data_IF_058311699241
#
_entry.id   IF_058311699241
#
_cell.length_a   1.000
_cell.length_b   1.000
_cell.length_c   1.000
_cell.angle_alpha   90.00
_cell.angle_beta   90.00
_cell.angle_gamma   90.00
#
_symmetry.space_group_name_H-M   'P 1'
#
loop_
_entity.id
_entity.type
_entity.pdbx_description
1 polymer ?
#
# COMPACT_ATOMS: atom_id res chain seq x y z
N UNK A 1 -15.69 7.18 3.09
CA UNK A 1 -14.86 5.63 3.93
C UNK A 1 -14.85 5.62 5.67
N UNK A 2 -15.08 4.62 5.94
CA UNK A 2 -14.59 4.37 7.35
C UNK A 2 -13.70 3.28 7.57
N UNK A 3 -12.90 3.72 8.74
CA UNK A 3 -11.93 2.79 9.26
C UNK A 3 -12.62 1.71 10.22
N UNK A 4 -12.80 0.77 9.90
CA UNK A 4 -13.10 -0.56 10.93
C UNK A 4 -12.43 -1.18 11.62
N UNK A 5 -11.05 -0.94 11.19
CA UNK A 5 -9.91 -1.83 12.39
C UNK A 5 -8.67 -1.47 11.84
N UNK A 6 -7.55 -1.58 12.29
CA UNK A 6 -6.50 -1.62 11.92
C UNK A 6 -5.73 -2.14 12.70
N UNK A 7 -4.61 -3.04 11.92
CA UNK A 7 -3.45 -3.53 13.16
C UNK A 7 -2.09 -3.37 12.48
N UNK A 8 -0.70 -3.18 13.50
CA UNK A 8 0.35 -3.65 13.42
C UNK A 8 1.40 -4.16 13.57
N UNK A 9 1.87 -4.50 13.20
CA UNK A 9 3.43 -6.06 13.76
C UNK A 9 4.51 -4.99 13.50
N UNK A 10 5.62 -4.92 14.72
CA UNK A 10 6.85 -4.28 14.42
C UNK A 10 7.65 -5.19 14.55
N UNK A 11 8.76 -5.24 13.63
CA UNK A 11 9.87 -6.18 13.83
C UNK A 11 11.06 -5.73 14.20
N UNK A 12 10.92 -4.02 14.40
CA UNK A 12 12.59 -3.22 14.99
C UNK A 12 11.62 -2.35 15.15
N UNK A 13 12.65 -1.26 16.61
CA UNK A 13 11.76 -0.43 16.95
C UNK A 13 12.49 0.98 16.44
N UNK A 14 12.02 1.88 16.11
CA UNK A 14 12.25 3.24 15.39
C UNK A 14 12.25 3.88 17.15
N UNK A 15 13.83 4.72 16.94
CA UNK A 15 14.45 5.73 18.17
C UNK A 15 13.42 6.71 18.20
N UNK A 16 13.45 7.61 19.39
CA UNK A 16 13.18 8.53 19.53
C UNK A 16 13.70 9.76 18.09
N UNK A 17 13.18 10.50 18.27
CA UNK A 17 13.62 11.54 16.89
C UNK A 17 13.91 10.85 15.97
N UNK A 18 14.12 9.66 15.42
CA UNK A 18 14.69 9.02 14.35
C UNK A 18 13.44 9.34 13.25
N UNK A 19 14.10 9.48 12.27
CA UNK A 19 13.13 9.90 10.77
C UNK A 19 12.63 8.32 10.36
N UNK A 20 11.83 8.84 9.50
CA UNK A 20 10.41 7.30 9.36
C UNK A 20 10.32 7.87 8.01
N UNK A 21 9.64 6.53 6.93
CA UNK A 21 8.92 6.74 5.84
C UNK A 21 7.60 6.48 5.68
N UNK A 22 6.99 6.86 5.42
CA UNK A 22 5.43 5.88 5.05
C UNK A 22 5.04 5.46 3.58
N UNK A 23 4.95 4.04 3.63
CA UNK A 23 4.31 3.38 1.91
C UNK A 23 3.66 2.69 1.99
N UNK A 24 2.64 3.72 1.64
CA UNK A 24 1.24 2.95 1.47
C UNK A 24 0.28 2.83 0.60
N UNK A 25 -0.23 1.65 0.42
CA UNK A 25 -0.57 0.98 -0.98
C UNK A 25 -2.12 0.43 -0.44
N UNK A 26 -2.81 0.46 -1.30
CA UNK A 26 -3.93 -0.45 -1.53
C UNK A 26 -3.88 -1.69 -1.80
N UNK A 27 -3.88 -2.60 -0.92
CA UNK A 27 -3.26 -4.65 -1.11
C UNK A 27 -4.49 -5.23 -1.84
N UNK A 28 -5.52 -5.17 -1.65
CA UNK A 28 -6.85 -5.37 -2.49
C UNK A 28 -8.16 -5.05 -1.41
N UNK A 29 -9.19 -5.38 -2.18
CA UNK A 29 -10.80 -5.84 -1.82
C UNK A 29 -11.24 -7.10 -1.90
N UNK A 30 -12.47 -7.09 -0.82
CA UNK A 30 -13.55 -7.91 -1.27
C UNK A 30 -14.66 -7.07 -1.06
N UNK A 31 -16.32 -7.68 -0.94
CA UNK A 31 -17.17 -7.50 -1.42
C UNK A 31 -17.84 -6.36 -0.19
N UNK A 32 -16.83 -5.88 1.21
CA UNK A 32 -17.31 -5.22 1.67
C UNK A 32 -16.04 -4.19 2.27
N UNK A 33 -15.04 -4.49 2.40
CA UNK A 33 -13.98 -4.01 2.71
C UNK A 33 -12.75 -3.69 1.78
N UNK A 34 -11.99 -2.84 1.89
CA UNK A 34 -10.96 -2.57 1.12
C UNK A 34 -9.72 -2.56 2.38
N UNK A 35 -8.50 -3.23 1.51
CA UNK A 35 -7.42 -3.46 2.38
C UNK A 35 -6.18 -2.70 1.67
N UNK A 36 -5.67 -1.55 2.87
CA UNK A 36 -5.02 -0.62 2.92
C UNK A 36 -3.40 -1.36 3.55
N UNK A 37 -2.36 -1.56 2.95
CA UNK A 37 -1.46 -1.72 3.82
C UNK A 37 0.06 -0.30 3.85
N UNK A 38 0.68 -0.59 5.17
CA UNK A 38 1.25 0.40 5.16
C UNK A 38 2.55 -0.30 6.16
N UNK A 39 3.76 0.51 5.35
CA UNK A 39 4.98 -0.25 6.08
C UNK A 39 5.46 1.10 6.17
N UNK A 40 6.43 0.75 7.52
CA UNK A 40 6.90 2.11 8.35
C UNK A 40 8.49 1.55 7.61
N UNK A 41 9.10 2.30 6.79
CA UNK A 41 10.74 1.70 5.83
C UNK A 41 11.66 3.21 7.03
N UNK A 42 12.96 2.81 6.24
CA UNK A 42 14.03 3.60 6.65
C UNK A 42 14.07 4.59 5.51
N UNK A 43 14.88 6.12 6.28
CA UNK A 43 14.38 6.82 5.14
C UNK A 43 15.28 7.14 3.75
N UNK A 44 15.22 7.25 2.77
CA UNK A 44 15.95 7.71 1.60
C UNK A 44 16.83 6.21 1.25
N UNK A 45 15.81 4.72 1.63
CA UNK A 45 16.50 3.17 1.52
C UNK A 45 15.50 3.68 -0.04
N UNK A 46 14.18 3.52 0.37
CA UNK A 46 13.47 3.03 -1.77
C UNK A 46 12.96 4.63 -2.38
N UNK A 47 13.14 4.35 -3.65
CA UNK A 47 12.91 5.84 -4.50
C UNK A 47 11.34 5.05 -5.60
N UNK A 48 10.79 5.50 -5.26
CA UNK A 48 9.76 5.68 -6.63
C UNK A 48 10.27 5.42 -8.11
N UNK A 49 9.64 5.06 -9.00
CA UNK A 49 10.38 5.07 -10.44
C UNK A 49 9.57 6.66 -10.92
N UNK A 50 8.63 6.80 -10.34
CA UNK A 50 7.87 8.08 -11.03
C UNK A 50 6.89 8.37 -9.64
N UNK A 51 6.42 9.96 -10.08
CA UNK A 51 5.57 10.25 -9.13
C UNK A 51 4.13 10.88 -9.92
N UNK A 52 3.35 10.39 -10.38
CA UNK A 52 1.94 10.90 -10.82
C UNK A 52 1.61 11.94 -10.70
N UNK A 53 1.02 12.52 -9.22
CA UNK A 53 0.20 13.46 -9.22
C UNK A 53 1.56 14.58 -8.61
N UNK A 54 2.91 14.56 -8.64
CA UNK A 54 3.88 15.15 -8.48
C UNK A 54 4.92 14.95 -9.79
N UNK A 55 4.66 15.42 -10.91
CA UNK A 55 5.93 14.72 -12.22
C UNK A 55 6.77 15.98 -12.27
N UNK A 56 6.86 16.79 -12.03
CA UNK A 56 8.66 18.18 -11.64
C UNK A 56 8.95 17.10 -10.77
N UNK A 57 9.07 16.87 -9.75
CA UNK A 57 9.50 16.03 -8.65
C UNK A 57 10.91 15.10 -9.46
N UNK A 58 11.79 15.61 -9.32
CA UNK A 58 13.29 14.67 -9.76
C UNK A 58 12.92 13.39 -8.82
N UNK A 59 13.08 12.26 -9.41
CA UNK A 59 13.40 10.83 -8.65
C UNK A 59 14.90 10.68 -8.69
N UNK A 60 15.49 10.84 -7.17
CA UNK A 60 16.78 10.56 -6.76
C UNK A 60 17.67 8.98 -7.64
N UNK A 61 18.21 9.17 -8.40
CA UNK A 61 19.25 8.00 -8.83
C UNK A 61 19.33 7.06 -7.94
N UNK A 62 18.58 5.81 -8.41
CA UNK A 62 18.95 4.68 -7.40
C UNK A 62 20.46 4.44 -7.37
N UNK A 63 21.25 3.92 -6.60
CA UNK A 63 22.43 3.55 -6.09
C UNK A 63 21.94 1.93 -6.47
N UNK A 64 21.99 1.28 -6.88
CA UNK A 64 21.06 0.22 -7.45
C UNK A 64 22.83 -0.70 -6.49
N UNK A 65 22.34 -1.13 -5.07
CA UNK A 65 22.79 -1.75 -4.25
C UNK A 65 21.68 -3.18 -4.31
N UNK A 66 22.15 -4.16 -4.98
CA UNK A 66 21.73 -5.20 -5.04
C UNK A 66 22.12 -6.01 -3.50
N UNK A 67 21.02 -5.29 -2.51
CA UNK A 67 21.39 -6.04 -0.76
C UNK A 67 20.09 -6.96 -1.04
N UNK A 68 20.45 -8.32 -0.61
CA UNK A 68 19.25 -9.35 -0.74
C UNK A 68 18.17 -9.27 0.79
N UNK A 69 18.44 -8.37 1.42
CA UNK A 69 18.07 -7.74 2.63
C UNK A 69 16.82 -6.36 2.70
N UNK A 70 16.90 -6.09 1.46
CA UNK A 70 16.22 -4.69 1.49
C UNK A 70 14.92 -4.83 2.97
N UNK A 71 13.86 -6.10 2.72
CA UNK A 71 12.98 -5.85 3.72
C UNK A 71 13.35 -5.69 5.11
N UNK A 72 14.79 -5.99 5.58
CA UNK A 72 15.27 -5.62 6.78
C UNK A 72 15.39 -4.07 6.85
N UNK A 73 14.88 -3.40 5.86
CA UNK A 73 14.96 -1.69 6.68
C UNK A 73 13.14 -0.97 6.75
N UNK A 74 12.59 -2.24 6.77
CA UNK A 74 11.05 -2.61 7.28
C UNK A 74 10.95 -2.16 8.41
N UNK A 75 10.19 -1.53 9.49
CA UNK A 75 10.48 -1.52 10.48
C UNK A 75 9.38 -1.92 11.19
N UNK A 76 8.27 -1.86 10.80
CA UNK A 76 7.04 -2.51 11.10
C UNK A 76 5.94 -2.66 9.88
N UNK A 77 4.67 -3.16 9.47
CA UNK A 77 3.94 -3.18 8.69
C UNK A 77 2.50 -3.39 9.33
N UNK A 78 1.59 -2.15 8.77
CA UNK A 78 -0.07 -2.46 9.58
C UNK A 78 -1.02 -2.64 8.07
N UNK A 79 -2.25 -2.92 8.33
CA UNK A 79 -3.16 -3.50 7.64
C UNK A 79 -4.31 -2.95 8.14
N UNK A 80 -4.89 -2.16 7.16
CA UNK A 80 -6.13 -1.19 7.42
C UNK A 80 -7.15 -1.54 7.05
N UNK A 81 -8.26 -1.84 7.74
CA UNK A 81 -9.64 -2.14 7.29
C UNK A 81 -10.37 -0.83 6.64
N UNK A 82 -10.86 -0.28 5.92
CA UNK A 82 -12.05 0.71 5.51
C UNK A 82 -13.09 -0.24 4.85
N UNK A 83 -14.58 0.30 5.02
CA UNK A 83 -15.72 -0.08 4.62
C UNK A 83 -15.76 1.70 3.85
N UNK A 84 -16.78 1.09 2.66
CA UNK A 84 -17.67 2.44 2.05
C UNK A 84 -19.11 2.58 2.38
N UNK A 85 -19.37 3.38 3.11
CA UNK A 85 -20.59 3.86 3.77
C UNK A 85 -21.54 4.59 2.94
N UNK A 86 -22.53 4.63 2.39
CA UNK A 86 -23.37 5.54 2.05
C UNK A 86 -24.75 5.29 3.05
N UNK A 87 -24.97 6.62 4.12
CA UNK A 87 -25.81 6.39 5.39
C UNK A 87 -25.15 4.95 5.81
N UNK A 88 -26.72 4.17 6.13
CA UNK A 88 -26.55 2.40 6.47
C UNK A 88 -26.20 1.90 5.98
N UNK A 89 -25.92 1.82 4.24
CA UNK A 89 -26.19 0.97 3.26
C UNK A 89 -24.08 0.56 2.70
N UNK A 90 -24.04 -0.60 3.24
CA UNK A 90 -22.58 -0.72 2.70
C UNK A 90 -22.74 -0.67 1.34
N UNK A 91 -21.47 0.00 0.31
CA UNK A 91 -21.38 -0.28 -0.82
C UNK A 91 -20.10 -1.23 -0.90
N UNK A 92 -19.57 -2.17 -1.69
CA UNK A 92 -18.67 -2.62 -2.16
C UNK A 92 -17.87 -2.00 -2.86
N UNK A 93 -16.21 -2.36 -2.29
CA UNK A 93 -15.25 -1.02 -2.87
C UNK A 93 -15.29 -1.23 -4.43
N UNK A 94 -15.38 -1.80 -5.21
CA UNK A 94 -15.28 -2.42 -6.68
C UNK A 94 -16.74 -1.37 -7.35
N UNK A 95 -17.67 -1.20 -7.04
CA UNK A 95 -18.61 -0.39 -7.36
C UNK A 95 -17.97 1.27 -6.91
N UNK A 96 -17.33 1.46 -5.81
CA UNK A 96 -16.92 2.75 -5.65
C UNK A 96 -15.66 3.21 -6.55
N UNK A 97 -14.79 1.96 -7.03
CA UNK A 97 -13.43 2.14 -7.45
C UNK A 97 -13.92 2.75 -9.07
N UNK A 98 -14.78 1.57 -9.51
CA UNK A 98 -15.55 1.92 -10.96
C UNK A 98 -16.03 3.19 -10.57
N UNK A 99 -17.13 3.91 -9.93
CA UNK A 99 -17.86 4.94 -10.08
C UNK A 99 -16.50 6.32 -9.83
N UNK A 100 -15.01 6.15 -9.53
CA UNK A 100 -14.32 7.27 -9.26
C UNK A 100 -13.61 6.91 -10.59
N UNK A 101 -13.86 5.97 -12.00
CA UNK A 101 -12.68 5.96 -12.58
C UNK A 101 -11.50 5.14 -12.46
N UNK A 102 -11.62 4.38 -11.37
CA UNK A 102 -10.45 3.89 -10.86
C UNK A 102 -10.09 2.33 -11.45
N UNK A 103 -11.05 2.07 -11.66
CA UNK A 103 -10.83 0.39 -12.40
C UNK A 103 -10.59 0.76 -14.36
N UNK A 104 -9.74 0.19 -14.57
CA UNK A 104 -9.81 0.35 -16.22
C UNK A 104 -11.08 -0.53 -16.98
N UNK A 105 -11.53 0.91 -17.88
CA UNK A 105 -12.58 -0.23 -19.21
C UNK A 105 -12.30 -0.89 -19.75
N UNK A 106 -10.91 -1.58 -20.42
CA UNK A 106 -10.27 -2.13 -20.76
C UNK A 106 -10.30 -3.90 -20.30
N UNK A 107 -11.52 -5.25 -20.55
CA UNK A 107 -11.51 -6.16 -20.39
C UNK A 107 -10.31 -7.20 -19.94
N UNK A 108 -9.25 -6.71 -21.00
CA UNK A 108 -7.46 -7.59 -20.33
C UNK A 108 -7.25 -7.23 -19.83
N UNK A 109 -7.12 -5.56 -18.94
CA UNK A 109 -6.40 -4.50 -18.15
C UNK A 109 -7.46 -5.08 -16.53
N UNK A 110 -8.31 -4.91 -16.94
CA UNK A 110 -9.62 -5.55 -15.61
C UNK A 110 -8.69 -7.13 -15.16
N UNK A 111 -9.22 -7.54 -15.87
CA UNK A 111 -8.64 -9.35 -15.87
C UNK A 111 -6.90 -9.07 -14.88
N UNK A 112 -6.53 -8.72 -15.51
CA UNK A 112 -4.94 -8.42 -14.69
C UNK A 112 -5.02 -8.03 -13.10
N UNK A 113 -6.16 -6.62 -13.14
CA UNK A 113 -6.43 -6.50 -11.78
C UNK A 113 -6.89 -7.16 -10.86
N UNK A 114 -8.21 -7.78 -11.26
CA UNK A 114 -8.82 -9.11 -10.94
C UNK A 114 -7.99 -10.59 -10.03
N UNK A 115 -6.68 -10.98 -10.88
CA UNK A 115 -5.52 -12.10 -11.24
C UNK A 115 -4.83 -11.12 -9.89
N UNK A 116 -4.33 -9.95 -9.58
CA UNK A 116 -3.77 -9.25 -8.65
C UNK A 116 -4.46 -8.79 -6.77
N UNK A 117 -5.60 -8.91 -7.51
CA UNK A 117 -6.73 -8.91 -6.12
C UNK A 117 -7.20 -10.01 -5.86
N UNK A 118 -6.76 -11.14 -6.57
CA UNK A 118 -7.21 -12.28 -5.95
C UNK A 118 -6.38 -13.10 -5.20
N UNK A 119 -4.77 -12.80 -5.90
CA UNK A 119 -3.85 -13.53 -5.25
C UNK A 119 -3.34 -12.61 -3.96
N UNK A 120 -3.42 -11.59 -3.93
CA UNK A 120 -2.91 -10.09 -2.74
C UNK A 120 -4.70 -10.64 -1.33
N UNK A 121 -5.49 -11.25 -1.88
CA UNK A 121 -6.50 -10.85 -0.88
C UNK A 121 -6.21 -11.91 0.20
N UNK A 122 -5.87 -12.98 -0.06
CA UNK A 122 -5.48 -13.61 1.40
C UNK A 122 -4.88 -13.03 2.76
N UNK A 123 -3.85 -12.15 2.16
CA UNK A 123 -2.38 -11.59 2.43
C UNK A 123 -3.44 -9.86 3.34
N UNK A 124 -4.58 -9.40 2.39
CA UNK A 124 -5.09 -8.45 3.24
C UNK A 124 -6.23 -8.78 4.32
N UNK A 125 -6.74 -10.07 4.39
CA UNK A 125 -7.40 -10.69 5.28
C UNK A 125 -7.05 -11.01 6.37
N UNK A 126 -5.36 -10.96 6.53
CA UNK A 126 -4.54 -11.73 7.05
C UNK A 126 -4.32 -13.36 7.34
N UNK A 127 -5.23 -13.75 6.49
CA UNK A 127 -5.19 -15.59 6.63
C UNK A 127 -3.67 -16.01 6.20
N UNK A 128 -2.91 -15.39 5.42
CA UNK A 128 -1.16 -15.77 4.90
C UNK A 128 -0.85 -15.16 6.19
N UNK A 129 -0.67 -15.22 6.82
CA UNK A 129 0.17 -14.50 8.19
C UNK A 129 0.90 -13.32 8.25
N UNK A 130 1.57 -12.69 9.28
CA UNK A 130 2.38 -11.44 8.76
C UNK A 130 3.38 -11.16 8.16
N UNK A 131 4.29 -12.58 7.94
CA UNK A 131 5.06 -12.30 7.12
C UNK A 131 4.45 -12.36 5.29
N UNK A 132 3.73 -12.71 4.59
CA UNK A 132 3.35 -12.33 3.70
C UNK A 132 3.08 -11.17 3.47
N UNK A 133 2.37 -10.71 4.65
CA UNK A 133 2.37 -8.88 4.61
C UNK A 133 3.72 -8.08 4.40
N UNK A 134 3.98 -8.71 5.50
CA UNK A 134 5.69 -8.00 4.98
C UNK A 134 6.36 -8.12 3.90
N UNK A 135 6.75 -9.42 3.18
CA UNK A 135 7.19 -9.69 1.96
C UNK A 135 6.73 -9.21 0.54
N UNK A 136 4.92 -8.72 0.79
CA UNK A 136 4.36 -7.71 0.04
C UNK A 136 4.81 -6.64 -0.18
N UNK A 137 6.17 -6.10 0.56
CA UNK A 137 6.43 -4.59 -0.14
C UNK A 137 7.13 -5.01 -1.34
N UNK A 138 6.56 -4.07 -2.09
CA UNK A 138 6.87 -3.54 -3.38
C UNK A 138 7.33 -1.72 -3.56
N UNK A 139 8.56 -1.73 -3.25
CA UNK A 139 9.18 -0.31 -3.26
C UNK A 139 9.36 0.45 -4.94
N UNK A 140 9.38 -0.87 -6.25
CA UNK A 140 9.71 -0.27 -7.62
C UNK A 140 8.13 -0.49 -7.86
N UNK A 141 8.29 1.03 -8.24
CA UNK A 141 6.32 1.45 -8.94
C UNK A 141 6.42 2.94 -9.04
N UNK A 142 5.62 3.24 -10.07
CA UNK A 142 4.72 4.80 -10.28
C UNK A 142 3.99 4.45 -8.43
N UNK A 143 4.38 6.08 -7.21
CA UNK A 143 3.93 6.45 -6.55
C UNK A 143 3.11 7.64 -6.92
N UNK A 144 1.90 7.87 -6.16
CA UNK A 144 0.94 8.70 -6.89
C UNK A 144 1.39 9.84 -6.25
N UNK A 145 2.18 10.20 -4.96
CA UNK A 145 3.03 11.36 -4.79
C UNK A 145 3.58 11.16 -3.12
N UNK A 146 4.54 12.25 -3.42
CA UNK A 146 5.36 12.34 -1.74
C UNK A 146 4.56 13.64 -0.85
N UNK A 147 4.37 13.23 0.55
CA UNK A 147 4.03 14.20 0.94
C UNK A 147 4.76 14.31 2.66
N UNK A 148 5.66 15.16 2.51
CA UNK A 148 5.69 15.41 3.94
C UNK A 148 4.74 15.76 4.95
N UNK A 149 4.59 15.37 5.61
CA UNK A 149 4.01 15.44 7.43
C UNK A 149 4.58 17.45 7.86
N UNK A 150 4.64 18.06 7.55
CA UNK A 150 5.13 20.06 8.01
C UNK A 150 4.78 19.76 9.42
N UNK A 151 5.37 18.91 10.30
CA UNK A 151 4.94 19.32 11.69
C UNK A 151 6.34 19.35 12.72
#
# INVERSE_FOLDING_TARGET
MILGGTTCTWRKEIKPYARYELWTRILSWDEKWLYIVTHFVKPGVFHPHEYVMQPKRKTAKTREKEDSNTLKSVYASSVARYVFKNNRRTIPPEEVLRVCNLLPDDEDELAKVEEIRASTLAIGRLEAGWDAVHSCFQPTGAALGWYHSAY
#
